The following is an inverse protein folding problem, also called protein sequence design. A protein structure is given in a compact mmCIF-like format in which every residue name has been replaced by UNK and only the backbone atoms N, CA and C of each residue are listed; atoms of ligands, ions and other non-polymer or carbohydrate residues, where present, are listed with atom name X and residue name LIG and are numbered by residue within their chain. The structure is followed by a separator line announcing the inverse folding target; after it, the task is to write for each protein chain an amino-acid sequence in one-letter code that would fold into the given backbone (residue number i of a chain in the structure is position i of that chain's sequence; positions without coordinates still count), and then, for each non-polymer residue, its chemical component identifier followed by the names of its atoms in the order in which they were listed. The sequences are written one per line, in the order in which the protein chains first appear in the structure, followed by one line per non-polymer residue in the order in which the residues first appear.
data_IF_385637404110
#
_entry.id   IF_385637404110
#
_cell.length_a   1.000
_cell.length_b   1.000
_cell.length_c   1.000
_cell.angle_alpha   90.00
_cell.angle_beta   90.00
_cell.angle_gamma   90.00
#
_symmetry.space_group_name_H-M   'P 1'
#
loop_
_entity.id
_entity.type
_entity.pdbx_description
1 polymer ?
#
# COMPACT_ATOMS: atom_id res chain seq x y z
N UNK A 1 3.84 7.05 2.72
CA UNK A 1 4.79 6.05 2.52
C UNK A 1 6.53 6.09 1.49
N UNK A 2 6.09 5.75 0.41
CA UNK A 2 6.74 5.22 -0.31
C UNK A 2 7.58 6.99 -0.47
N UNK A 3 6.89 8.13 -0.51
CA UNK A 3 7.73 9.60 -0.87
C UNK A 3 8.49 9.65 0.04
N UNK A 4 8.51 9.68 1.44
CA UNK A 4 9.62 9.63 2.43
C UNK A 4 11.01 9.09 2.01
N UNK A 5 10.42 7.75 1.69
CA UNK A 5 11.36 6.67 1.50
C UNK A 5 12.54 7.20 0.45
N UNK A 6 11.17 7.59 -1.03
CA UNK A 6 12.18 8.40 -1.86
C UNK A 6 13.17 9.72 -1.67
N UNK A 7 12.15 10.99 -0.70
CA UNK A 7 13.39 11.74 -0.44
C UNK A 7 14.58 11.27 0.37
N UNK A 8 14.43 10.32 1.02
CA UNK A 8 15.39 9.77 1.78
C UNK A 8 17.02 9.12 1.17
N UNK A 9 16.76 7.93 0.38
CA UNK A 9 17.35 8.03 -0.60
C UNK A 9 17.57 8.61 -1.47
N UNK A 10 17.09 9.48 -1.84
CA UNK A 10 17.49 10.50 -2.93
C UNK A 10 18.17 11.39 -2.26
N UNK A 11 18.32 11.96 -0.82
CA UNK A 11 19.07 12.85 -0.73
C UNK A 11 20.32 11.78 -0.09
N UNK A 12 20.14 10.93 -0.05
CA UNK A 12 21.50 10.11 0.30
C UNK A 12 22.40 9.47 -0.37
N UNK A 13 22.06 9.41 -1.78
CA UNK A 13 22.33 9.47 -3.01
C UNK A 13 23.09 10.58 -3.90
N UNK A 14 22.16 11.76 -3.83
CA UNK A 14 22.37 12.96 -4.39
C UNK A 14 21.10 12.76 -5.85
N UNK A 15 20.82 11.76 -6.16
CA UNK A 15 20.03 11.59 -7.16
C UNK A 15 18.84 10.19 -7.24
N UNK A 16 17.70 10.65 -7.93
CA UNK A 16 16.52 10.46 -8.17
C UNK A 16 15.85 8.95 -8.89
N UNK A 17 15.87 8.04 -9.03
CA UNK A 17 15.20 6.72 -9.86
C UNK A 17 13.99 7.16 -10.68
N UNK A 18 14.69 6.86 -11.49
CA UNK A 18 12.60 7.12 -12.49
C UNK A 18 11.50 6.89 -12.29
N UNK A 19 11.33 5.75 -10.91
CA UNK A 19 10.04 5.34 -10.82
C UNK A 19 9.76 6.90 -9.35
N UNK A 20 10.55 7.48 -9.42
CA UNK A 20 10.73 7.98 -7.72
C UNK A 20 10.35 9.33 -8.19
N UNK A 21 9.42 9.98 -7.50
CA UNK A 21 8.74 11.44 -7.66
C UNK A 21 9.86 11.98 -6.66
N UNK A 22 10.36 12.88 -7.38
CA UNK A 22 11.59 13.56 -7.07
C UNK A 22 11.92 14.47 -7.01
N UNK A 23 12.53 15.97 -6.80
CA UNK A 23 13.35 17.19 -7.73
C UNK A 23 14.83 17.21 -7.95
N UNK A 24 15.47 16.29 -7.08
CA UNK A 24 16.51 15.64 -7.60
C UNK A 24 16.55 15.27 -9.28
N UNK A 25 17.50 14.93 -9.46
CA UNK A 25 18.05 14.83 -11.17
C UNK A 25 18.26 13.07 -11.11
N UNK A 26 17.78 12.58 -11.99
CA UNK A 26 17.72 11.75 -12.65
C UNK A 26 19.29 11.08 -12.47
N UNK A 27 19.30 9.78 -11.63
CA UNK A 27 21.05 8.94 -11.66
C UNK A 27 20.85 8.54 -13.17
N UNK A 28 22.27 8.97 -13.53
CA UNK A 28 22.72 9.20 -14.83
C UNK A 28 24.21 7.95 -15.25
N UNK A 29 24.53 7.57 -14.67
CA UNK A 29 25.68 6.25 -14.37
C UNK A 29 25.25 5.31 -13.68
N UNK A 30 26.29 3.76 -13.55
CA UNK A 30 25.38 2.81 -12.98
C UNK A 30 26.19 2.54 -11.87
N UNK A 31 27.08 2.99 -11.21
CA UNK A 31 27.33 3.51 -9.74
C UNK A 31 26.45 3.98 -9.05
N UNK A 32 26.08 5.09 -9.50
CA UNK A 32 24.97 5.81 -8.77
C UNK A 32 23.68 5.23 -8.78
N UNK A 33 22.92 4.06 -10.20
CA UNK A 33 22.06 3.54 -9.63
C UNK A 33 22.14 2.56 -8.74
N UNK A 34 23.45 1.82 -8.65
CA UNK A 34 23.62 0.68 -7.95
C UNK A 34 23.43 1.28 -6.25
N UNK A 35 24.23 2.33 -6.28
CA UNK A 35 24.19 3.19 -4.83
C UNK A 35 22.56 3.71 -4.55
N UNK A 36 21.93 3.75 -5.01
CA UNK A 36 20.73 3.97 -5.19
C UNK A 36 19.79 3.06 -5.16
N UNK A 37 19.66 1.66 -5.36
CA UNK A 37 19.14 0.69 -4.96
C UNK A 37 19.60 -0.13 -4.11
N UNK A 38 20.69 -0.35 -3.69
CA UNK A 38 21.82 -0.75 -2.67
C UNK A 38 21.50 -0.08 -1.16
N UNK A 39 20.52 1.82 -1.17
CA UNK A 39 19.98 2.47 -0.26
C UNK A 39 18.75 1.84 0.27
N UNK A 40 18.12 1.94 -1.09
CA UNK A 40 16.67 1.73 -1.17
C UNK A 40 16.04 0.57 -0.65
N UNK A 41 17.08 -0.62 -1.00
CA UNK A 41 16.73 -2.03 -0.59
C UNK A 41 17.30 -2.01 1.22
N UNK A 42 18.07 -1.66 1.20
CA UNK A 42 18.29 -1.59 3.02
C UNK A 42 17.47 -0.39 3.96
N UNK A 43 16.72 0.23 3.39
CA UNK A 43 15.55 0.38 3.75
C UNK A 43 14.42 -0.42 4.12
N UNK A 44 14.23 -0.93 3.00
CA UNK A 44 13.17 -1.80 2.83
C UNK A 44 13.42 -3.17 3.75
N UNK A 45 14.95 -3.79 3.96
CA UNK A 45 15.21 -4.90 5.07
C UNK A 45 15.13 -4.46 6.14
N UNK A 46 15.47 -3.24 7.00
CA UNK A 46 15.74 -2.56 8.10
C UNK A 46 14.30 -1.78 8.61
N UNK A 47 13.11 -2.09 8.03
CA UNK A 47 12.12 -1.26 7.75
C UNK A 47 11.67 -0.96 9.54
N UNK A 48 11.66 -2.01 10.26
CA UNK A 48 11.69 -2.17 11.86
C UNK A 48 12.22 -0.98 12.60
N UNK A 49 13.69 -0.55 11.92
CA UNK A 49 13.95 0.63 12.48
C UNK A 49 13.81 1.97 12.58
N UNK A 50 12.97 1.89 11.29
CA UNK A 50 12.18 3.39 10.31
C UNK A 50 11.11 3.80 11.45
N UNK A 51 11.52 4.04 12.64
CA UNK A 51 9.92 5.24 13.44
C UNK A 51 9.54 5.87 13.04
N UNK A 52 10.01 6.78 11.78
CA UNK A 52 9.26 7.75 11.11
C UNK A 52 8.09 7.50 10.19
N UNK A 53 8.15 6.59 9.74
CA UNK A 53 6.92 6.22 9.10
C UNK A 53 5.78 6.25 10.20
N UNK A 54 4.89 7.06 9.87
CA UNK A 54 3.58 6.72 10.53
C UNK A 54 2.48 5.58 10.18
N UNK A 55 1.62 5.00 11.11
CA UNK A 55 0.87 3.80 11.12
C UNK A 55 -0.35 4.21 10.44
N UNK A 56 -1.06 3.71 9.19
CA UNK A 56 -2.16 4.10 8.89
C UNK A 56 -3.35 3.66 9.51
N UNK A 57 -4.50 4.64 10.25
CA UNK A 57 -4.81 4.18 11.17
C UNK A 57 -6.10 3.53 9.87
N UNK A 58 -6.74 4.20 8.90
CA UNK A 58 -7.25 3.67 8.00
C UNK A 58 -6.58 2.61 6.60
N UNK A 59 -6.54 1.82 6.56
CA UNK A 59 -5.77 1.08 5.33
C UNK A 59 -7.31 0.09 4.91
N UNK A 60 -7.13 -0.43 3.42
CA UNK A 60 -7.62 -1.26 2.65
C UNK A 60 -7.07 -1.78 2.04
N UNK A 61 -7.51 -3.88 2.88
CA UNK A 61 -5.99 -4.61 2.36
C UNK A 61 -7.15 -5.52 1.48
N UNK A 62 -6.66 -5.59 0.35
CA UNK A 62 -7.34 -6.71 -0.90
C UNK A 62 -7.13 -8.08 -0.96
N UNK A 63 -7.26 -9.14 -0.77
CA UNK A 63 -6.77 -10.27 -0.70
C UNK A 63 -7.48 -11.02 -2.04
N UNK A 64 -6.45 -10.79 -3.23
CA UNK A 64 -6.52 -11.53 -4.50
C UNK A 64 -6.29 -13.11 -4.48
N UNK A 65 -7.33 -13.70 -5.45
CA UNK A 65 -7.04 -15.35 -5.72
C UNK A 65 -6.93 -15.34 -7.10
N UNK A 66 -5.56 -15.75 -7.57
CA UNK A 66 -5.25 -15.39 -8.88
C UNK A 66 -5.45 -17.20 -9.38
N UNK A 67 -6.38 -17.03 -10.31
CA UNK A 67 -7.03 -18.34 -10.97
C UNK A 67 -6.36 -18.58 -12.38
N UNK A 68 -5.35 -19.19 -12.98
CA UNK A 68 -5.30 -19.26 -14.53
C UNK A 68 -6.18 -20.09 -14.85
N UNK A 69 -7.12 -19.94 -15.69
CA UNK A 69 -7.68 -20.57 -16.65
C UNK A 69 -7.18 -20.83 -18.12
N UNK A 70 -6.85 -21.43 -17.94
CA UNK A 70 -5.76 -21.99 -19.15
C UNK A 70 -6.47 -21.99 -20.50
N UNK A 71 -6.11 -21.43 -21.77
CA UNK A 71 -6.02 -21.65 -23.00
C UNK A 71 -7.30 -21.53 -24.14
N UNK A 72 -7.78 -20.83 -24.73
CA UNK A 72 -8.93 -20.73 -25.67
C UNK A 72 -10.23 -19.69 -25.66
N UNK A 73 -10.06 -18.73 -24.84
CA UNK A 73 -10.75 -17.54 -25.08
C UNK A 73 -9.84 -16.71 -25.98
N UNK A 74 -10.67 -16.97 -27.14
CA UNK A 74 -9.86 -15.79 -28.33
C UNK A 74 -11.02 -14.84 -27.93
N UNK A 75 -10.75 -13.34 -27.72
CA UNK A 75 -11.77 -12.12 -27.68
C UNK A 75 -12.35 -11.77 -28.61
N UNK A 76 -11.46 -12.60 -30.14
CA UNK A 76 -11.70 -11.56 -31.49
C UNK A 76 -13.27 -11.95 -31.54
N UNK A 77 -13.52 -10.89 -32.38
CA UNK A 77 -15.43 -11.01 -32.72
C UNK A 77 -15.19 -12.51 -33.54
N UNK A 78 -16.91 -12.75 -34.14
CA UNK A 78 -16.82 -13.69 -35.21
C UNK A 78 -15.80 -14.11 -36.08
N UNK A 79 -15.99 -12.53 -36.98
CA UNK A 79 -14.65 -11.97 -37.76
C UNK A 79 -12.96 -12.34 -38.07
N UNK A 80 -12.72 -12.58 -36.80
CA UNK A 80 -11.72 -12.41 -36.55
C UNK A 80 -10.62 -11.25 -37.11
N UNK A 81 -11.11 -9.79 -37.00
CA UNK A 81 -10.62 -9.14 -37.25
C UNK A 81 -8.98 -8.54 -37.14
N UNK A 82 -9.14 -8.46 -35.83
CA UNK A 82 -7.51 -7.99 -34.93
C UNK A 82 -6.71 -9.07 -35.43
N UNK A 83 -6.94 -10.35 -35.07
CA UNK A 83 -6.12 -11.49 -35.29
C UNK A 83 -5.66 -11.18 -36.98
N UNK A 84 -6.14 -11.33 -37.56
CA UNK A 84 -5.98 -11.02 -39.04
C UNK A 84 -4.62 -9.55 -39.46
N UNK A 85 -5.56 -8.73 -38.70
CA UNK A 85 -4.43 -7.77 -38.94
C UNK A 85 -3.16 -7.44 -38.34
N UNK A 86 -2.99 -7.94 -36.83
CA UNK A 86 -1.99 -7.72 -35.60
C UNK A 86 -0.88 -9.04 -36.24
N UNK A 87 -1.03 -9.99 -36.59
CA UNK A 87 -0.37 -11.26 -36.66
C UNK A 87 -0.07 -11.56 -35.02
N UNK A 88 -0.28 -10.96 -33.66
CA UNK A 88 0.60 -11.29 -32.81
C UNK A 88 -0.26 -11.64 -31.64
N UNK A 89 -0.73 -12.40 -32.02
CA UNK A 89 -1.80 -13.68 -31.31
C UNK A 89 -1.46 -14.19 -29.70
N UNK A 90 -0.27 -14.48 -30.16
CA UNK A 90 0.68 -15.26 -28.88
C UNK A 90 0.98 -14.23 -27.75
N UNK A 91 0.88 -12.46 -28.53
CA UNK A 91 1.51 -11.83 -27.07
C UNK A 91 0.07 -11.23 -26.16
N UNK A 92 -1.58 -11.95 -26.44
CA UNK A 92 -2.27 -11.46 -26.01
C UNK A 92 -2.65 -12.34 -24.74
N UNK A 93 -2.87 -11.28 -24.05
CA UNK A 93 -3.00 -11.79 -22.10
C UNK A 93 -4.45 -10.90 -22.25
N UNK A 94 -5.54 -11.88 -21.52
CA UNK A 94 -6.59 -10.98 -20.87
C UNK A 94 -6.49 -11.57 -19.21
N UNK A 95 -7.26 -10.51 -18.63
CA UNK A 95 -7.08 -10.12 -17.77
C UNK A 95 -8.27 -10.22 -17.12
N UNK A 96 -9.29 -10.99 -16.34
CA UNK A 96 -10.37 -11.01 -15.27
C UNK A 96 -10.56 -10.19 -13.78
N UNK A 97 -10.81 -9.50 -13.54
CA UNK A 97 -11.00 -9.05 -12.19
C UNK A 97 -12.67 -9.17 -11.92
N UNK A 98 -12.45 -9.84 -10.82
CA UNK A 98 -13.99 -9.95 -10.07
C UNK A 98 -14.06 -10.26 -8.53
N UNK A 99 -14.59 -9.37 -8.16
CA UNK A 99 -15.07 -9.66 -6.41
C UNK A 99 -15.84 -11.13 -5.96
N UNK A 100 -15.04 -12.01 -5.55
CA UNK A 100 -15.73 -13.09 -5.56
C UNK A 100 -17.16 -12.93 -4.65
N UNK A 101 -17.50 -12.21 -3.41
CA UNK A 101 -18.89 -11.90 -2.76
C UNK A 101 -18.57 -10.94 -2.18
N UNK A 102 -19.79 -10.35 -1.72
CA UNK A 102 -19.98 -8.77 -0.98
C UNK A 102 -19.15 -9.05 0.57
N UNK A 103 -18.57 -10.08 0.78
CA UNK A 103 -18.18 -10.82 2.02
C UNK A 103 -17.18 -9.46 2.01
N UNK A 104 -17.28 -8.36 2.69
CA UNK A 104 -15.76 -7.25 3.41
C UNK A 104 -15.76 -7.60 5.02
N UNK A 105 -14.24 -7.84 5.45
CA UNK A 105 -13.71 -7.94 6.81
C UNK A 105 -13.69 -7.31 7.16
N UNK A 106 -14.41 -6.45 7.82
CA UNK A 106 -13.96 -4.86 8.63
C UNK A 106 -13.38 -5.25 10.45
N UNK A 107 -12.06 -5.37 10.70
CA UNK A 107 -11.29 -4.79 11.57
C UNK A 107 -11.10 -3.45 11.91
N UNK A 108 -11.52 -2.97 13.37
CA UNK A 108 -11.90 -1.71 13.98
C UNK A 108 -11.11 -2.22 15.54
N UNK A 109 -10.11 -1.16 15.31
CA UNK A 109 -9.70 -1.03 17.31
C UNK A 109 -10.44 0.02 17.85
N UNK A 110 -10.98 -0.06 19.01
CA UNK A 110 -12.04 0.15 19.82
C UNK A 110 -11.58 0.80 21.38
N UNK A 111 -11.45 1.55 21.91
CA UNK A 111 -11.35 2.07 23.03
C UNK A 111 -12.08 1.26 24.02
N UNK A 112 -11.49 0.55 24.91
CA UNK A 112 -12.41 -0.37 26.42
C UNK A 112 -12.59 1.01 26.82
N UNK A 113 -12.26 1.78 27.29
CA UNK A 113 -12.35 2.96 28.25
C UNK A 113 -13.17 4.05 27.26
N UNK A 114 -14.61 4.60 27.52
CA UNK A 114 -15.08 5.16 27.07
C UNK A 114 -15.30 6.93 27.73
N UNK A 115 -15.35 7.58 27.38
CA UNK A 115 -16.08 8.98 27.86
C UNK A 115 -16.99 8.63 29.02
N UNK A 116 -18.07 7.87 29.06
CA UNK A 116 -19.47 7.24 29.53
C UNK A 116 -18.70 6.53 31.13
N UNK A 117 -18.29 6.06 30.62
CA UNK A 117 -16.90 5.07 31.99
C UNK A 117 -16.34 6.19 32.36
N UNK A 118 -15.63 7.13 32.18
CA UNK A 118 -14.51 8.10 32.27
C UNK A 118 -15.71 8.93 33.38
N UNK A 119 -16.38 9.70 32.54
CA UNK A 119 -17.14 10.46 33.76
C UNK A 119 -18.06 9.45 34.88
N UNK A 120 -18.39 8.38 34.91
CA UNK A 120 -18.81 7.40 36.06
C UNK A 120 -17.96 8.09 36.83
N UNK A 121 -16.63 7.11 36.99
CA UNK A 121 -16.18 7.13 37.70
C UNK A 121 -15.71 8.36 38.36
N UNK A 122 -15.21 9.63 37.71
CA UNK A 122 -15.16 11.11 38.34
C UNK A 122 -16.58 11.49 38.75
N UNK A 123 -17.38 11.18 38.38
CA UNK A 123 -18.75 11.70 39.38
C UNK A 123 -19.07 11.08 40.94
N UNK A 124 -18.65 9.57 40.55
CA UNK A 124 -18.82 8.67 41.35
C UNK A 124 -18.05 9.33 42.55
N UNK A 125 -16.57 9.82 42.28
CA UNK A 125 -15.45 9.87 43.13
C UNK A 125 -16.16 11.49 43.56
N UNK A 126 -16.73 12.38 43.08
CA UNK A 126 -16.70 14.18 43.38
C UNK A 126 -17.89 13.75 44.17
N UNK A 127 -19.17 13.30 43.76
CA UNK A 127 -19.88 12.97 44.83
C UNK A 127 -19.74 12.75 46.48
N UNK A 128 -18.59 11.76 46.43
CA UNK A 128 -18.18 11.47 47.56
C UNK A 128 -17.50 12.33 48.41
N UNK A 129 -16.61 13.24 47.66
CA UNK A 129 -16.15 14.67 48.26
C UNK A 129 -17.02 15.46 48.54
N UNK A 130 -18.23 15.96 47.84
CA UNK A 130 -19.36 16.81 48.11
C UNK A 130 -20.15 16.59 49.00
N UNK A 131 -20.76 15.13 49.52
CA UNK A 131 -21.45 14.70 50.51
C UNK A 131 -20.73 15.13 51.98
N UNK A 132 -19.20 14.83 51.73
CA UNK A 132 -18.26 14.68 53.11
C UNK A 132 -17.64 16.31 53.57
N UNK A 133 -18.53 17.28 52.68
CA UNK A 133 -18.04 18.62 53.07
C UNK A 133 -19.26 19.54 53.72
#
# INVERSE_FOLDING_TARGET
MTELVWETVGEQVGCSGPWMESALPHCDNYTQIRDLISAYIGIYEDHEKWRLCPRLCHTLLYNAYVTNRQREYWWDDVDAQWRTRSSAVQYQTQLYLHFNSMMVSVYEERYNYDWNLFLSDLGGSIVRIVISI
#
